data_IF_385426430508
#
_entry.id   IF_385426430508
#
_cell.length_a   1.000
_cell.length_b   1.000
_cell.length_c   1.000
_cell.angle_alpha   90.00
_cell.angle_beta   90.00
_cell.angle_gamma   90.00
#
_symmetry.space_group_name_H-M   'P 1'
#
loop_
_entity.id
_entity.type
_entity.pdbx_description
1 polymer ?
#
# COMPACT_ATOMS: atom_id res chain seq x y z
N UNK A 1 9.24 12.16 -6.03
CA UNK A 1 8.71 10.31 -6.79
C UNK A 1 7.38 10.45 -6.41
N UNK A 2 6.53 11.05 -5.04
CA UNK A 2 5.22 11.38 -4.89
C UNK A 2 4.90 12.44 -5.91
N UNK A 3 5.78 13.81 -6.36
CA UNK A 3 4.89 14.48 -7.27
C UNK A 3 4.25 14.03 -8.50
N UNK A 4 5.28 13.85 -9.11
CA UNK A 4 4.96 12.24 -10.52
C UNK A 4 4.60 10.95 -10.20
N UNK A 5 3.87 10.48 -9.76
CA UNK A 5 3.39 9.29 -8.65
C UNK A 5 3.07 8.56 -10.26
N UNK A 6 3.65 7.80 -10.60
CA UNK A 6 3.88 6.63 -11.82
C UNK A 6 3.16 5.11 -11.74
N UNK A 7 2.85 5.47 -10.47
CA UNK A 7 2.35 4.09 -9.26
C UNK A 7 1.37 4.04 -8.20
N UNK A 8 0.37 2.76 -8.16
CA UNK A 8 -0.30 2.74 -7.14
C UNK A 8 0.00 2.83 -5.93
N UNK A 9 -0.33 3.50 -5.04
CA UNK A 9 0.47 3.18 -3.68
C UNK A 9 -1.24 2.93 -2.75
N UNK A 10 -0.98 1.99 -1.73
CA UNK A 10 -1.93 0.97 -1.17
C UNK A 10 -1.56 0.86 -0.14
N UNK A 11 -2.04 1.49 1.01
CA UNK A 11 -2.62 0.74 2.24
C UNK A 11 -2.94 -0.09 2.52
N UNK A 12 -2.11 -1.44 3.31
CA UNK A 12 -2.86 -1.92 3.62
C UNK A 12 -2.97 -2.48 5.24
N UNK A 13 -2.74 -1.36 6.00
CA UNK A 13 -2.35 -1.23 7.34
C UNK A 13 -4.15 -1.69 8.33
N UNK A 14 -4.33 -2.84 8.56
CA UNK A 14 -5.41 -3.02 9.48
C UNK A 14 -5.30 -2.74 10.90
N UNK A 15 -6.13 -2.45 11.56
CA UNK A 15 -7.36 -1.43 11.12
C UNK A 15 -6.36 -0.07 10.58
N UNK A 16 -7.66 0.36 9.81
CA UNK A 16 -6.95 2.18 9.16
C UNK A 16 -6.51 2.80 10.45
N UNK A 17 -5.53 3.46 10.53
CA UNK A 17 -4.97 4.14 11.32
C UNK A 17 -4.21 5.67 10.67
N UNK A 18 -4.93 5.92 9.87
CA UNK A 18 -4.24 7.00 8.73
C UNK A 18 -3.37 6.65 7.46
N UNK A 19 -2.93 7.57 6.63
CA UNK A 19 -2.48 7.05 5.22
C UNK A 19 -1.03 7.87 5.18
N UNK A 20 -0.53 7.43 4.51
CA UNK A 20 0.31 8.62 3.48
C UNK A 20 -0.17 9.37 2.13
N UNK A 21 -0.18 10.38 2.47
CA UNK A 21 -0.35 11.39 1.53
C UNK A 21 0.01 11.21 0.22
N UNK A 22 -1.11 10.84 -0.80
CA UNK A 22 -1.22 10.09 -2.29
C UNK A 22 -1.28 8.67 -2.06
N UNK A 23 -1.72 8.17 -1.14
CA UNK A 23 -2.41 7.04 -0.91
C UNK A 23 -3.72 7.17 -2.25
N UNK A 24 -3.30 5.59 -2.87
CA UNK A 24 -4.72 5.55 -3.92
C UNK A 24 -5.68 4.93 -3.20
N UNK A 25 -5.70 3.83 -2.86
CA UNK A 25 -6.16 2.93 -2.29
C UNK A 25 -6.10 2.66 -0.62
N UNK A 26 -7.22 2.09 0.17
CA UNK A 26 -7.40 1.34 1.39
C UNK A 26 -7.61 -0.28 1.63
N UNK A 27 -7.25 -1.00 1.32
CA UNK A 27 -7.25 -2.46 1.18
C UNK A 27 -6.59 -3.24 2.07
N UNK A 28 -7.26 -3.89 3.39
CA UNK A 28 -6.42 -4.85 4.26
C UNK A 28 -5.54 -5.66 3.69
N UNK A 29 -4.61 -5.91 4.02
CA UNK A 29 -3.68 -6.99 4.08
C UNK A 29 -4.40 -8.32 3.37
N UNK A 30 -5.08 -8.85 4.27
CA UNK A 30 -5.68 -9.78 4.39
C UNK A 30 -7.45 -9.82 3.12
N UNK A 31 -7.08 -8.96 2.50
CA UNK A 31 -8.49 -8.58 1.99
C UNK A 31 -8.09 -8.72 0.65
N UNK A 32 -6.85 -8.35 0.28
CA UNK A 32 -6.55 -8.05 -1.24
C UNK A 32 -6.88 -9.33 -2.58
N UNK A 33 -7.05 -10.10 -1.75
CA UNK A 33 -7.68 -11.35 -2.99
C UNK A 33 -9.29 -11.39 -3.48
N UNK A 34 -9.92 -10.87 -2.20
CA UNK A 34 -11.41 -10.80 -2.41
C UNK A 34 -11.59 -9.31 -2.58
N UNK A 35 -10.88 -8.46 -2.95
CA UNK A 35 -10.59 -6.97 -3.55
C UNK A 35 -10.29 -6.60 -4.57
N UNK A 36 -9.65 -7.66 -5.43
CA UNK A 36 -8.79 -7.63 -6.44
C UNK A 36 -9.24 -7.08 -7.19
N UNK A 37 -10.76 -6.94 -7.78
CA UNK A 37 -11.22 -6.23 -8.91
C UNK A 37 -11.19 -3.99 -8.20
N UNK A 38 -10.47 -3.88 -7.67
CA UNK A 38 -9.64 -2.74 -6.94
C UNK A 38 -8.55 -2.13 -7.67
N UNK A 39 -7.97 -3.01 -7.69
CA UNK A 39 -6.41 -3.23 -8.18
C UNK A 39 -6.46 -2.79 -9.42
N UNK A 40 -4.90 -2.40 -10.23
CA UNK A 40 -5.07 -2.13 -11.29
C UNK A 40 -5.21 -3.03 -11.92
N UNK A 41 -5.99 -2.90 -13.25
CA UNK A 41 -5.95 -4.05 -14.32
C UNK A 41 -4.54 -4.40 -14.82
N UNK A 42 -3.88 -3.85 -15.00
CA UNK A 42 -2.66 -4.45 -15.75
C UNK A 42 -1.30 -4.73 -14.83
N UNK A 43 -1.16 -6.43 -15.03
CA UNK A 43 -0.66 -6.93 -13.87
C UNK A 43 1.34 -6.46 -13.79
N UNK A 44 0.87 -5.40 -14.73
CA UNK A 44 2.63 -4.81 -14.92
C UNK A 44 2.97 -3.82 -14.19
N UNK A 45 1.98 -3.02 -14.03
CA UNK A 45 1.66 -1.55 -13.38
C UNK A 45 2.17 -1.82 -11.68
N UNK A 46 2.95 -0.63 -12.12
CA UNK A 46 4.00 -0.27 -10.48
C UNK A 46 2.85 -0.29 -9.07
N UNK A 47 3.13 -1.22 -8.39
CA UNK A 47 2.55 -1.33 -6.84
C UNK A 47 3.57 -1.22 -5.80
N UNK A 48 3.05 -0.11 -5.08
CA UNK A 48 3.71 0.10 -3.75
C UNK A 48 2.67 -0.14 -2.57
N UNK A 49 3.22 -0.97 -1.77
CA UNK A 49 2.32 -1.22 -0.38
C UNK A 49 3.02 -0.82 0.86
N UNK A 50 1.95 -0.33 1.96
CA UNK A 50 2.92 -0.09 2.81
C UNK A 50 1.55 -0.56 4.13
N UNK A 51 2.22 -0.71 5.51
CA UNK A 51 1.63 -0.59 6.36
C UNK A 51 1.98 -0.22 7.23
N UNK A 52 1.88 0.13 9.22
CA UNK A 52 2.71 0.90 10.12
C UNK A 52 4.11 0.16 10.16
N UNK A 53 4.82 -1.07 9.54
CA UNK A 53 5.89 -1.39 10.01
C UNK A 53 6.66 -2.10 8.90
N UNK A 54 6.05 -2.76 8.53
CA UNK A 54 6.56 -4.00 6.97
C UNK A 54 6.08 -4.96 7.15
N UNK A 55 5.57 -5.14 7.92
CA UNK A 55 4.99 -6.98 8.29
C UNK A 55 3.74 -7.12 7.55
N UNK A 56 2.43 -6.74 7.96
CA UNK A 56 1.68 -6.68 7.09
C UNK A 56 1.63 -6.28 5.82
N UNK A 57 2.46 -5.40 5.05
CA UNK A 57 2.45 -5.23 3.52
C UNK A 57 3.72 -6.05 2.92
N UNK A 58 4.46 -7.03 4.08
CA UNK A 58 5.24 -7.99 3.30
C UNK A 58 4.08 -9.24 2.68
N UNK A 59 3.55 -9.57 3.79
CA UNK A 59 2.47 -10.41 3.08
C UNK A 59 1.92 -10.22 2.02
N UNK A 60 0.96 -8.47 2.24
CA UNK A 60 0.46 -8.39 0.89
C UNK A 60 1.12 -8.06 -0.66
N UNK A 61 2.61 -8.01 -0.09
CA UNK A 61 3.59 -8.34 -1.52
C UNK A 61 3.33 -9.94 -2.20
N UNK A 62 2.77 -10.74 -1.19
CA UNK A 62 3.16 -12.35 -1.37
C UNK A 62 1.74 -12.46 -2.32
N UNK A 63 0.66 -11.77 -1.34
CA UNK A 63 -0.67 -12.03 -2.43
C UNK A 63 -0.92 -11.41 -3.77
N UNK A 64 -0.20 -10.22 -4.17
CA UNK A 64 0.14 -9.71 -4.85
C UNK A 64 0.86 -10.21 -6.14
N UNK A 65 1.73 -10.79 -6.34
CA UNK A 65 2.74 -11.88 -6.55
C UNK A 65 1.88 -13.10 -6.92
N UNK A 66 1.04 -13.91 -6.18
CA UNK A 66 0.29 -15.18 -6.73
C UNK A 66 -1.04 -14.40 -7.50
N UNK A 67 -1.47 -13.22 -7.45
CA UNK A 67 -2.64 -12.65 -7.95
C UNK A 67 -2.01 -12.42 -9.59
N UNK A 68 -0.41 -12.51 -9.84
CA UNK A 68 -0.19 -12.27 -11.18
C UNK A 68 0.86 -10.50 -11.23
N UNK A 69 0.76 -9.89 -10.11
CA UNK A 69 1.24 -8.52 -10.29
C UNK A 69 3.19 -8.93 -10.27
N UNK A 70 3.48 -8.18 -11.26
CA UNK A 70 5.04 -8.59 -11.12
C UNK A 70 6.00 -7.43 -10.90
N UNK A 71 5.34 -6.21 -10.66
CA UNK A 71 6.01 -4.58 -10.33
C UNK A 71 5.91 -4.64 -9.08
N UNK A 72 5.86 -5.18 -8.03
CA UNK A 72 5.01 -5.03 -6.39
C UNK A 72 6.50 -4.62 -5.63
N UNK A 73 6.48 -3.38 -5.15
CA UNK A 73 7.44 -2.32 -3.74
C UNK A 73 6.98 -2.61 -2.73
N UNK A 74 7.40 -2.78 -1.45
CA UNK A 74 6.79 -2.60 -0.21
C UNK A 74 7.50 -1.69 0.40
N UNK A 75 7.07 -0.32 0.95
CA UNK A 75 7.49 0.83 1.79
C UNK A 75 8.78 0.19 2.51
N UNK A 76 9.60 -0.09 2.79
CA UNK A 76 10.12 -0.26 3.77
C UNK A 76 10.14 0.58 5.19
N UNK A 77 9.64 0.12 6.48
CA UNK A 77 9.59 0.90 7.61
C UNK A 77 8.19 0.97 7.54
N UNK A 78 7.40 1.49 6.19
CA UNK A 78 6.30 1.89 6.50
C UNK A 78 5.84 3.10 7.15
N UNK A 79 4.45 3.15 7.18
CA UNK A 79 4.10 4.44 8.60
C UNK A 79 5.16 4.95 9.16
N UNK A 80 6.23 4.12 10.18
CA UNK A 80 7.20 4.08 11.14
C UNK A 80 8.28 5.26 10.64
N UNK A 81 8.51 4.65 9.54
CA UNK A 81 9.90 5.34 8.43
C UNK A 81 9.50 6.56 7.98
N UNK A 82 8.37 6.95 7.69
CA UNK A 82 7.51 8.00 7.04
C UNK A 82 7.68 9.29 8.15
N UNK A 83 6.99 8.64 9.26
CA UNK A 83 6.89 9.66 10.75
C UNK A 83 8.16 10.02 10.60
N UNK A 84 9.02 8.97 11.51
CA UNK A 84 10.37 9.03 11.68
C UNK A 84 11.73 10.44 10.37
N UNK A 85 11.02 10.35 9.36
CA UNK A 85 11.74 11.47 8.79
C UNK A 85 11.03 12.42 8.65
N UNK A 86 10.32 12.88 9.96
CA UNK A 86 9.73 14.28 9.82
C UNK A 86 8.43 14.30 9.12
N UNK A 87 7.90 13.49 8.51
CA UNK A 87 6.77 13.46 7.90
C UNK A 87 5.56 13.25 8.57
N UNK A 88 4.17 13.62 8.29
CA UNK A 88 2.90 13.31 9.04
C UNK A 88 2.27 12.26 8.37
N UNK A 89 0.92 11.47 8.84
CA UNK A 89 -0.25 10.81 8.19
C UNK A 89 -1.47 12.10 8.07
N UNK A 90 -2.25 11.49 6.91
CA UNK A 90 -3.34 12.03 6.74
C UNK A 90 -4.59 11.20 7.45
N UNK A 91 -5.25 11.65 7.39
CA UNK A 91 -6.68 10.09 8.18
C UNK A 91 -8.02 10.85 7.11
N UNK A 92 -8.13 9.87 5.91
CA UNK A 92 -9.47 9.95 4.92
C UNK A 92 -11.00 9.49 5.43
N UNK A 93 -10.59 9.10 6.45
CA UNK A 93 -11.78 8.01 7.58
C UNK A 93 -12.27 7.18 6.45
N UNK A 94 -11.22 6.35 6.37
CA UNK A 94 -11.38 4.91 5.26
C UNK A 94 -11.55 3.98 6.14
N UNK A 95 -12.64 3.52 6.64
CA UNK A 95 -12.77 2.15 7.55
C UNK A 95 -13.44 1.36 6.73
#
# INVERSE_FOLDING_TARGET
MLDHKDFTLINVKTPYIGEIVGTDLFIPYDQLGARAGELPASKSARVLVYCRSGVESAQAVQTLLHLGYTNVWNLDGGMNAWQSSGRTLVNKNRQ
#
